data_IF_210883155537
#
_entry.id   IF_210883155537
#
_cell.length_a   1.000
_cell.length_b   1.000
_cell.length_c   1.000
_cell.angle_alpha   90.00
_cell.angle_beta   90.00
_cell.angle_gamma   90.00
#
_symmetry.space_group_name_H-M   'P 1'
#
loop_
_entity.id
_entity.type
_entity.pdbx_description
1 polymer ?
#
# COMPACT_ATOMS: atom_id res chain seq x y z
N UNK A 1 -12.44 21.74 -11.93
CA UNK A 1 -13.03 21.19 -13.37
C UNK A 1 -14.05 20.12 -13.49
N UNK A 2 -15.01 20.68 -13.79
CA UNK A 2 -16.37 19.23 -13.98
C UNK A 2 -16.14 18.66 -15.16
N UNK A 3 -15.47 17.70 -15.07
CA UNK A 3 -14.66 16.92 -16.40
C UNK A 3 -15.65 15.10 -16.36
N UNK A 4 -16.95 15.25 -16.59
CA UNK A 4 -17.70 13.92 -15.87
C UNK A 4 -17.49 13.22 -17.08
N UNK A 5 -16.57 13.63 -18.23
CA UNK A 5 -15.96 13.37 -19.41
C UNK A 5 -14.62 12.70 -19.27
N UNK A 6 -13.99 12.60 -18.35
CA UNK A 6 -12.82 12.02 -17.31
C UNK A 6 -13.31 10.81 -16.63
N UNK A 7 -14.84 10.41 -16.51
CA UNK A 7 -15.08 9.27 -15.55
C UNK A 7 -15.28 8.24 -16.10
N UNK A 8 -15.32 7.10 -16.58
CA UNK A 8 -15.84 6.02 -16.56
C UNK A 8 -17.15 5.36 -15.83
N UNK A 9 -18.23 4.86 -16.31
CA UNK A 9 -19.05 4.82 -15.62
C UNK A 9 -19.42 3.22 -16.16
N UNK A 10 -19.10 2.32 -15.40
CA UNK A 10 -19.15 0.95 -15.56
C UNK A 10 -20.94 0.14 -15.42
N UNK A 11 -21.26 0.80 -14.53
CA UNK A 11 -22.84 0.65 -14.58
C UNK A 11 -23.50 1.10 -15.77
N UNK A 12 -23.13 2.25 -16.74
CA UNK A 12 -23.67 2.77 -17.61
C UNK A 12 -23.60 1.62 -19.08
N UNK A 13 -22.91 0.78 -18.64
CA UNK A 13 -21.97 0.01 -19.93
C UNK A 13 -22.35 -1.52 -19.46
N UNK A 14 -22.34 -1.75 -18.33
CA UNK A 14 -22.16 -3.24 -18.14
C UNK A 14 -24.07 -3.33 -17.74
N UNK A 15 -24.56 -4.20 -18.68
CA UNK A 15 -26.33 -4.65 -18.02
C UNK A 15 -26.30 -5.46 -16.79
N UNK A 16 -25.12 -6.00 -16.53
CA UNK A 16 -25.15 -7.11 -15.20
C UNK A 16 -25.25 -6.66 -13.89
N UNK A 17 -25.88 -7.29 -13.27
CA UNK A 17 -25.81 -7.38 -11.62
C UNK A 17 -24.28 -7.59 -10.67
N UNK A 18 -24.11 -6.38 -9.57
CA UNK A 18 -23.36 -6.76 -8.79
C UNK A 18 -23.30 -7.55 -8.14
N UNK A 19 -21.99 -8.95 -7.69
CA UNK A 19 -22.82 -9.47 -6.52
C UNK A 19 -23.34 -10.98 -7.14
N UNK A 20 -24.02 -11.05 -7.86
CA UNK A 20 -24.96 -11.86 -8.80
C UNK A 20 -24.17 -12.51 -9.89
N UNK A 21 -23.83 -11.76 -10.86
CA UNK A 21 -23.62 -12.00 -11.91
C UNK A 21 -21.85 -11.52 -11.84
N UNK A 22 -21.21 -10.90 -11.52
CA UNK A 22 -19.74 -10.60 -11.10
C UNK A 22 -19.35 -9.68 -10.04
N UNK A 23 -18.50 -9.69 -9.21
CA UNK A 23 -17.75 -9.23 -8.42
C UNK A 23 -16.73 -7.89 -8.79
N UNK A 24 -16.71 -7.11 -7.77
CA UNK A 24 -15.59 -5.76 -8.35
C UNK A 24 -14.77 -5.81 -6.89
N UNK A 25 -13.70 -5.32 -7.46
CA UNK A 25 -13.25 -4.10 -5.99
C UNK A 25 -12.28 -3.12 -6.91
N UNK A 26 -11.48 -2.59 -6.40
CA UNK A 26 -11.31 -1.03 -6.64
C UNK A 26 -11.29 -0.39 -8.39
N UNK A 27 -10.60 -1.63 -8.89
CA UNK A 27 -10.13 -1.53 -10.52
C UNK A 27 -10.07 -2.63 -10.83
N UNK A 28 -10.71 -3.92 -10.68
CA UNK A 28 -11.05 -4.95 -11.26
C UNK A 28 -12.51 -5.72 -11.13
N UNK A 29 -12.78 -6.12 -12.25
CA UNK A 29 -14.30 -6.99 -11.95
C UNK A 29 -14.08 -8.61 -12.13
N UNK A 30 -14.61 -9.49 -11.29
CA UNK A 30 -14.40 -10.72 -11.75
C UNK A 30 -15.76 -11.45 -11.78
N UNK A 31 -15.77 -11.46 -13.11
CA UNK A 31 -17.34 -12.18 -13.74
C UNK A 31 -17.06 -13.84 -13.17
N UNK A 32 -17.93 -14.29 -13.28
CA UNK A 32 -18.21 -16.20 -12.78
C UNK A 32 -18.32 -16.65 -13.84
N UNK A 33 -18.72 -16.30 -15.21
CA UNK A 33 -18.52 -17.14 -16.28
C UNK A 33 -17.71 -16.06 -17.18
N UNK A 34 -17.04 -16.87 -18.15
CA UNK A 34 -16.17 -16.72 -19.21
C UNK A 34 -16.51 -15.89 -20.36
N UNK A 35 -17.54 -16.26 -20.38
CA UNK A 35 -18.32 -15.04 -21.70
C UNK A 35 -18.85 -14.09 -21.39
N UNK A 36 -19.05 -13.83 -20.01
CA UNK A 36 -19.47 -12.38 -19.42
C UNK A 36 -18.27 -11.79 -19.51
N UNK A 37 -17.40 -12.33 -18.91
CA UNK A 37 -16.08 -11.35 -18.45
C UNK A 37 -15.56 -10.83 -19.79
N UNK A 38 -15.61 -11.21 -21.50
CA UNK A 38 -16.01 -11.24 -22.62
C UNK A 38 -16.70 -9.90 -22.64
N UNK A 39 -17.89 -9.68 -22.57
CA UNK A 39 -18.90 -9.01 -22.79
C UNK A 39 -18.69 -7.60 -22.22
N UNK A 40 -18.73 -7.68 -20.83
CA UNK A 40 -17.74 -6.80 -19.88
C UNK A 40 -16.31 -5.94 -20.98
N UNK A 41 -15.55 -6.79 -20.83
CA UNK A 41 -14.00 -6.56 -21.93
C UNK A 41 -14.53 -5.73 -22.54
N UNK A 42 -15.47 -6.28 -24.01
CA UNK A 42 -15.56 -5.56 -24.91
C UNK A 42 -16.71 -4.22 -24.80
N UNK A 43 -17.85 -4.44 -24.22
CA UNK A 43 -18.70 -2.93 -23.49
C UNK A 43 -17.52 -1.80 -23.25
N UNK A 44 -16.76 -2.07 -22.44
CA UNK A 44 -15.96 -1.02 -21.31
C UNK A 44 -14.94 -0.64 -22.66
N UNK A 45 -14.55 -1.72 -23.72
CA UNK A 45 -13.39 -0.89 -24.67
C UNK A 45 -14.17 -0.18 -25.28
N UNK A 46 -15.44 -0.38 -25.70
CA UNK A 46 -15.95 0.94 -26.60
C UNK A 46 -16.76 1.95 -26.03
N UNK A 47 -17.11 1.94 -25.01
CA UNK A 47 -17.52 3.36 -24.02
C UNK A 47 -16.31 4.19 -23.96
N UNK A 48 -14.91 3.49 -23.85
CA UNK A 48 -13.89 4.23 -23.62
C UNK A 48 -13.49 4.73 -24.87
N UNK A 49 -13.39 4.24 -25.86
CA UNK A 49 -12.70 4.60 -27.46
C UNK A 49 -13.75 5.18 -28.22
N UNK A 50 -15.32 5.55 -27.48
CA UNK A 50 -16.28 6.13 -28.56
C UNK A 50 -16.47 7.55 -27.49
N UNK A 51 -16.10 7.56 -26.00
CA UNK A 51 -16.16 8.68 -25.15
C UNK A 51 -14.52 9.16 -25.01
N UNK A 52 -13.66 8.62 -25.79
CA UNK A 52 -12.17 8.97 -25.23
C UNK A 52 -11.86 9.05 -23.79
N UNK A 53 -12.09 8.69 -23.04
CA UNK A 53 -11.89 8.56 -21.89
C UNK A 53 -10.18 7.90 -21.58
N UNK A 54 -9.24 8.61 -20.64
CA UNK A 54 -8.18 7.96 -20.71
C UNK A 54 -8.28 7.09 -19.88
N UNK A 55 -8.88 5.74 -19.74
CA UNK A 55 -8.63 4.44 -18.69
C UNK A 55 -8.33 3.38 -20.29
N UNK A 56 -7.87 2.34 -19.40
CA UNK A 56 -7.57 0.87 -20.24
C UNK A 56 -8.15 0.33 -19.57
N UNK A 57 -8.53 -0.45 -20.43
CA UNK A 57 -9.26 -2.00 -20.16
C UNK A 57 -8.48 -2.97 -20.56
N UNK A 58 -8.32 -4.30 -19.38
CA UNK A 58 -6.99 -4.70 -19.62
C UNK A 58 -7.62 -6.18 -19.25
N UNK A 59 -7.01 -7.47 -19.52
CA UNK A 59 -7.04 -8.45 -18.66
C UNK A 59 -6.63 -8.49 -17.97
N UNK A 60 -6.23 -9.48 -16.48
CA UNK A 60 -5.47 -9.30 -15.92
C UNK A 60 -3.82 -9.73 -16.04
N UNK A 61 -4.39 -11.17 -17.17
CA UNK A 61 -2.94 -11.90 -17.64
C UNK A 61 -2.28 -10.83 -18.59
N UNK A 62 -2.88 -9.67 -18.50
CA UNK A 62 -1.62 -9.06 -19.65
C UNK A 62 -1.68 -7.32 -19.13
N UNK A 63 -1.56 -7.41 -17.92
CA UNK A 63 -1.18 -6.43 -16.81
C UNK A 63 -0.11 -6.86 -16.84
N UNK A 64 0.92 -5.08 -16.66
CA UNK A 64 2.47 -5.35 -17.12
C UNK A 64 2.94 -5.94 -15.73
N UNK A 65 4.13 -6.64 -15.82
CA UNK A 65 4.84 -7.41 -14.85
C UNK A 65 5.44 -6.20 -13.78
N UNK A 66 5.35 -5.37 -13.93
CA UNK A 66 6.05 -4.09 -13.53
C UNK A 66 5.35 -3.63 -12.26
N UNK A 67 3.69 -4.07 -12.53
CA UNK A 67 2.71 -3.80 -11.39
C UNK A 67 2.58 -4.98 -10.23
N UNK A 68 3.37 -6.20 -10.45
CA UNK A 68 3.61 -7.14 -9.35
C UNK A 68 2.38 -7.72 -9.03
N UNK A 69 1.39 -7.28 -10.29
CA UNK A 69 -0.54 -8.11 -9.82
C UNK A 69 -0.87 -8.90 -10.78
N UNK A 70 -0.19 -9.71 -11.58
CA UNK A 70 -0.57 -10.81 -12.73
C UNK A 70 -0.35 -12.09 -12.13
N UNK A 71 -0.44 -12.58 -10.60
CA UNK A 71 -0.53 -13.43 -10.17
C UNK A 71 -1.95 -14.19 -10.34
N UNK A 72 -2.02 -15.65 -10.31
CA UNK A 72 -2.87 -16.42 -11.01
C UNK A 72 -3.51 -16.68 -9.54
N UNK A 73 -3.87 -16.51 -8.44
CA UNK A 73 -4.60 -16.33 -7.29
C UNK A 73 -5.87 -16.51 -7.33
N UNK A 74 -6.15 -15.66 -8.05
CA UNK A 74 -7.51 -14.89 -8.46
C UNK A 74 -8.41 -14.63 -9.93
N UNK A 75 -7.24 -15.35 -10.83
CA UNK A 75 -7.72 -15.82 -12.45
C UNK A 75 -8.78 -14.62 -13.34
N UNK A 76 -8.42 -14.27 -14.57
CA UNK A 76 -9.19 -13.68 -15.63
C UNK A 76 -10.33 -12.60 -15.13
N UNK A 77 -10.06 -11.74 -15.04
CA UNK A 77 -10.43 -10.91 -14.49
C UNK A 77 -10.43 -9.51 -15.62
N UNK A 78 -11.08 -8.99 -15.68
CA UNK A 78 -11.08 -7.30 -16.74
C UNK A 78 -10.87 -6.27 -15.14
N UNK A 79 -9.27 -6.19 -15.87
CA UNK A 79 -9.09 -5.48 -15.26
C UNK A 79 -9.36 -3.42 -15.53
N UNK A 80 -9.49 -2.57 -14.93
CA UNK A 80 -9.80 -1.32 -15.31
C UNK A 80 -9.21 -0.26 -14.86
N UNK A 81 -7.88 0.56 -15.60
CA UNK A 81 -6.92 1.07 -15.20
C UNK A 81 -6.92 2.72 -15.40
N UNK A 82 -7.36 3.52 -15.02
CA UNK A 82 -7.68 4.95 -15.35
C UNK A 82 -5.84 5.97 -14.85
N UNK A 83 -5.92 6.65 -16.18
CA UNK A 83 -4.62 7.45 -16.01
C UNK A 83 -4.83 8.46 -15.08
N UNK A 84 -3.91 9.24 -14.83
CA UNK A 84 -3.49 10.59 -13.93
C UNK A 84 -4.65 11.62 -14.19
N UNK A 85 -5.88 11.77 -13.17
CA UNK A 85 -6.68 12.52 -13.69
C UNK A 85 -8.03 12.43 -14.04
N UNK A 86 -8.39 10.75 -14.76
CA UNK A 86 -9.09 10.16 -14.73
C UNK A 86 -10.29 9.34 -13.94
N UNK A 87 -10.89 8.76 -13.71
CA UNK A 87 -11.57 7.51 -12.68
C UNK A 87 -12.63 6.73 -13.54
N UNK A 88 -12.78 5.65 -12.77
CA UNK A 88 -13.62 4.86 -13.42
C UNK A 88 -13.99 3.88 -12.00
N UNK A 89 -15.54 4.05 -12.06
CA UNK A 89 -16.38 4.01 -11.28
C UNK A 89 -17.52 2.76 -10.95
N UNK A 90 -17.83 1.97 -10.39
CA UNK A 90 -18.90 1.07 -10.96
C UNK A 90 -19.72 1.37 -10.66
N UNK A 91 -20.33 2.73 -9.82
CA UNK A 91 -21.62 3.06 -9.79
C UNK A 91 -21.18 4.48 -9.79
N UNK A 92 -21.91 5.78 -10.73
CA UNK A 92 -21.45 6.72 -10.82
C UNK A 92 -22.23 7.65 -9.99
N UNK A 93 -22.02 8.76 -9.30
CA UNK A 93 -22.55 9.60 -8.70
C UNK A 93 -23.04 10.95 -8.63
N UNK A 94 -23.23 11.03 -10.21
CA UNK A 94 -23.86 12.22 -10.90
C UNK A 94 -25.91 12.08 -10.68
N UNK A 95 -25.97 10.78 -10.33
CA UNK A 95 -27.35 10.16 -9.91
C UNK A 95 -27.40 11.05 -8.47
N UNK A 96 -26.59 11.55 -7.99
CA UNK A 96 -26.59 12.73 -6.69
C UNK A 96 -25.95 14.11 -7.34
N UNK A 97 -26.62 15.09 -7.36
CA UNK A 97 -26.15 16.59 -7.86
C UNK A 97 -25.33 17.56 -6.73
N UNK A 98 -25.30 16.75 -5.80
CA UNK A 98 -24.21 17.21 -4.57
C UNK A 98 -23.08 16.47 -4.29
N UNK A 99 -22.51 15.52 -5.23
CA UNK A 99 -20.96 14.68 -5.38
C UNK A 99 -20.13 15.77 -5.93
N UNK A 100 -19.09 16.46 -5.32
CA UNK A 100 -18.20 16.43 -5.85
C UNK A 100 -17.23 15.86 -5.75
N UNK A 101 -16.37 16.28 -7.33
CA UNK A 101 -15.32 14.94 -7.70
C UNK A 101 -14.54 15.15 -6.50
N UNK A 102 -14.59 14.03 -6.01
CA UNK A 102 -12.91 13.67 -4.84
C UNK A 102 -11.75 13.21 -4.98
N UNK A 103 -10.55 13.42 -4.79
CA UNK A 103 -9.70 13.12 -4.90
C UNK A 103 -9.50 11.41 -5.08
N UNK A 104 -8.97 10.50 -5.74
CA UNK A 104 -9.08 9.40 -5.84
C UNK A 104 -7.46 8.73 -5.81
N UNK A 105 -7.46 6.99 -5.60
CA UNK A 105 -6.50 6.90 -5.86
C UNK A 105 -6.42 5.59 -6.32
N UNK A 106 -5.45 4.91 -6.12
CA UNK A 106 -5.21 3.10 -6.86
C UNK A 106 -4.55 3.59 -8.27
N UNK A 107 -4.29 4.66 -8.92
CA UNK A 107 -3.42 4.59 -10.24
C UNK A 107 -2.36 4.23 -9.96
N UNK A 108 -1.47 3.12 -11.19
CA UNK A 108 -0.21 3.19 -11.32
C UNK A 108 1.07 3.45 -10.04
N UNK A 109 1.75 2.93 -9.15
CA UNK A 109 2.52 3.80 -8.08
C UNK A 109 3.64 4.30 -8.30
N UNK A 110 4.03 4.31 -9.76
CA UNK A 110 5.50 5.09 -10.04
C UNK A 110 4.51 6.46 -10.53
N UNK A 111 2.99 6.67 -10.41
CA UNK A 111 3.12 8.28 -10.48
C UNK A 111 3.41 9.06 -8.99
N UNK A 112 4.07 10.57 -9.49
CA UNK A 112 4.11 11.45 -8.21
C UNK A 112 3.38 11.27 -7.20
N UNK A 113 1.73 11.38 -7.71
CA UNK A 113 0.66 11.82 -7.10
C UNK A 113 0.00 10.36 -6.22
N UNK A 114 0.92 9.12 -6.53
CA UNK A 114 0.54 7.93 -5.70
C UNK A 114 1.82 7.87 -4.36
N UNK A 115 2.13 8.67 -5.17
CA UNK A 115 3.81 8.58 -3.63
C UNK A 115 3.66 8.72 -2.41
N UNK A 116 3.64 8.41 -0.99
CA UNK A 116 3.00 8.15 -0.03
C UNK A 116 4.10 9.20 0.97
N UNK A 117 4.06 9.87 2.34
CA UNK A 117 5.21 9.96 3.34
C UNK A 117 5.31 8.86 4.18
N UNK A 118 6.64 8.89 4.37
CA UNK A 118 7.30 7.89 5.13
C UNK A 118 8.10 8.72 6.13
N UNK A 119 7.47 8.90 7.65
CA UNK A 119 8.09 9.22 8.88
C UNK A 119 8.50 8.04 9.95
N UNK A 120 9.75 8.28 10.52
CA UNK A 120 10.47 7.59 10.95
C UNK A 120 10.62 8.09 12.79
N UNK A 121 10.79 7.32 13.92
CA UNK A 121 10.79 7.97 15.30
C UNK A 121 10.87 6.90 16.36
N UNK A 122 12.32 6.74 16.62
CA UNK A 122 12.78 5.55 18.44
C UNK A 122 14.17 5.53 18.13
N UNK A 123 14.37 4.75 18.86
CA UNK A 123 15.86 4.79 19.21
C UNK A 123 16.80 4.05 18.04
N UNK A 124 15.73 3.07 17.39
CA UNK A 124 16.31 2.36 16.36
C UNK A 124 16.98 3.06 14.65
N UNK A 125 16.42 4.65 14.94
CA UNK A 125 16.62 5.53 13.80
C UNK A 125 17.31 6.34 13.77
N UNK A 126 17.88 6.82 12.72
CA UNK A 126 19.16 8.00 13.37
C UNK A 126 18.23 9.15 12.98
N UNK A 127 18.58 10.07 13.90
CA UNK A 127 17.77 11.74 13.99
C UNK A 127 18.15 12.45 13.08
N UNK A 128 16.67 13.56 13.24
CA UNK A 128 16.94 14.53 12.18
C UNK A 128 17.60 14.13 10.71
N UNK A 129 17.47 12.69 9.73
CA UNK A 129 17.89 12.46 8.51
C UNK A 129 16.93 12.60 7.93
N UNK A 130 17.00 13.48 7.00
CA UNK A 130 16.29 13.27 5.31
C UNK A 130 16.81 12.47 4.49
N UNK A 131 15.55 11.56 4.13
CA UNK A 131 16.39 10.61 3.25
C UNK A 131 15.60 10.69 1.53
N UNK A 132 16.54 11.43 0.70
CA UNK A 132 15.55 11.43 -0.67
C UNK A 132 15.23 10.03 -1.38
N UNK A 133 16.22 8.91 -1.09
CA UNK A 133 15.56 7.47 -1.75
C UNK A 133 14.46 7.25 -1.63
N UNK A 134 13.62 6.71 -2.52
CA UNK A 134 11.82 6.71 -2.43
C UNK A 134 12.22 5.06 -2.23
N UNK A 135 12.13 4.53 -1.25
CA UNK A 135 11.87 2.79 -0.93
C UNK A 135 10.64 2.41 -1.47
N UNK A 136 10.43 1.16 -2.07
CA UNK A 136 8.97 0.70 -2.05
C UNK A 136 8.46 0.48 -0.42
N UNK A 137 7.10 0.32 -0.85
CA UNK A 137 6.52 -0.57 0.51
C UNK A 137 6.86 -1.71 0.88
N UNK A 138 6.87 -2.58 0.08
CA UNK A 138 7.73 -4.09 0.16
C UNK A 138 8.99 -4.23 1.02
N UNK A 139 9.74 -3.08 1.13
CA UNK A 139 10.69 -2.91 1.91
C UNK A 139 11.05 -2.65 3.19
N UNK A 140 9.79 -2.22 3.55
CA UNK A 140 9.51 -1.77 5.13
C UNK A 140 9.26 -3.11 5.79
N UNK A 141 9.24 -3.88 5.02
CA UNK A 141 9.29 -5.73 6.09
C UNK A 141 10.42 -6.07 6.19
N UNK A 142 11.68 -6.04 5.71
CA UNK A 142 12.20 -6.84 6.19
C UNK A 142 13.00 -5.46 7.30
N UNK A 143 12.51 -4.47 6.88
CA UNK A 143 13.34 -3.61 8.18
C UNK A 143 12.59 -4.07 9.35
N UNK A 144 11.57 -3.48 9.98
CA UNK A 144 10.79 -4.00 10.73
C UNK A 144 11.25 -5.14 11.44
N UNK A 145 11.20 -6.36 10.88
CA UNK A 145 12.23 -7.33 11.01
C UNK A 145 13.06 -7.40 12.09
N UNK A 146 14.00 -6.75 11.21
CA UNK A 146 15.62 -6.13 11.78
C UNK A 146 15.13 -5.62 13.05
N UNK A 147 14.36 -4.35 13.22
CA UNK A 147 14.22 -3.71 14.41
C UNK A 147 13.59 -4.51 15.78
N UNK A 148 12.87 -5.66 15.13
CA UNK A 148 12.60 -6.42 16.04
C UNK A 148 12.98 -7.37 16.73
N UNK A 149 13.97 -7.99 16.11
CA UNK A 149 14.69 -8.83 16.21
C UNK A 149 14.44 -10.50 15.87
N UNK A 150 13.51 -10.68 15.02
CA UNK A 150 12.84 -12.07 14.52
C UNK A 150 13.07 -12.45 13.13
N UNK A 151 13.15 -13.44 13.25
CA UNK A 151 13.14 -13.96 11.36
C UNK A 151 11.97 -13.73 10.63
N UNK A 152 13.05 -13.35 9.56
CA UNK A 152 11.23 -13.03 8.53
C UNK A 152 11.22 -14.44 7.48
N UNK A 153 9.59 -14.71 7.24
CA UNK A 153 9.63 -15.81 6.02
C UNK A 153 10.22 -15.06 4.77
N UNK A 154 10.48 -15.63 3.73
CA UNK A 154 11.04 -14.93 2.29
C UNK A 154 10.09 -14.11 1.61
N UNK A 155 10.43 -12.99 1.24
CA UNK A 155 9.62 -11.46 0.64
C UNK A 155 10.47 -11.13 -0.03
N UNK A 156 9.84 -10.40 -0.61
CA UNK A 156 10.41 -9.07 -1.87
C UNK A 156 11.07 -7.95 -1.67
N UNK A 157 11.23 -7.72 -0.35
CA UNK A 157 11.91 -6.31 -0.07
C UNK A 157 13.56 -6.61 0.25
N UNK A 158 13.46 -4.99 -0.04
CA UNK A 158 15.33 -5.26 -0.10
C UNK A 158 15.43 -4.16 0.82
N UNK A 159 16.40 -4.74 2.02
CA UNK A 159 16.91 -3.96 2.81
C UNK A 159 17.76 -2.17 2.99
N UNK A 160 18.68 -3.01 2.30
CA UNK A 160 19.56 -2.50 1.96
C UNK A 160 19.05 -0.92 1.83
N UNK A 161 17.89 -0.38 0.73
CA UNK A 161 17.30 1.14 0.65
C UNK A 161 16.63 1.32 1.65
N UNK A 162 16.64 1.44 2.66
CA UNK A 162 15.54 1.42 4.07
C UNK A 162 16.92 1.24 5.44
N UNK A 163 17.79 0.35 4.93
CA UNK A 163 18.79 0.43 6.26
C UNK A 163 19.40 1.47 6.67
N UNK A 164 19.42 2.91 5.70
CA UNK A 164 20.13 3.59 5.75
C UNK A 164 19.38 4.69 6.77
N UNK A 165 18.37 4.45 7.45
CA UNK A 165 17.35 4.89 8.25
C UNK A 165 17.97 4.66 9.76
N UNK A 166 18.29 3.62 9.68
CA UNK A 166 18.73 3.25 11.34
C UNK A 166 19.94 2.85 11.71
N UNK A 167 19.85 3.24 12.70
CA UNK A 167 21.59 3.53 13.48
C UNK A 167 22.28 2.41 13.33
N UNK A 168 23.09 1.92 13.45
CA UNK A 168 24.23 1.18 13.86
C UNK A 168 23.69 0.46 14.90
N UNK A 169 23.61 -1.02 14.63
CA UNK A 169 23.45 -1.82 16.22
C UNK A 169 24.65 -1.30 16.93
N UNK A 170 24.53 -0.97 18.31
CA UNK A 170 25.64 -0.85 18.89
C UNK A 170 26.50 -2.20 19.12
N UNK A 171 27.77 -2.23 18.49
CA UNK A 171 28.48 -3.42 18.83
C UNK A 171 28.62 -3.99 20.39
N UNK A 172 28.02 -4.86 20.01
CA UNK A 172 28.16 -5.86 21.34
C UNK A 172 29.87 -5.96 21.61
N UNK A 173 30.02 -5.13 22.31
CA UNK A 173 31.67 -4.89 23.23
C UNK A 173 31.06 -6.33 24.52
N UNK A 174 31.88 -7.76 23.79
CA UNK A 174 31.95 -8.51 24.76
C UNK A 174 33.20 -8.21 25.58
N UNK A 175 32.92 -7.43 25.93
CA UNK A 175 33.60 -7.15 28.04
C UNK A 175 32.63 -7.79 28.54
N UNK A 176 32.84 -9.63 28.56
CA UNK A 176 32.16 -10.41 29.59
C UNK A 176 32.80 -9.68 30.91
N UNK A 177 32.40 -8.35 31.37
CA UNK A 177 32.73 -8.54 32.81
C UNK A 177 32.83 -9.37 34.21
N UNK A 178 33.81 -10.55 34.46
CA UNK A 178 34.19 -10.82 35.12
C UNK A 178 33.01 -11.11 36.38
N UNK A 179 32.26 -12.01 36.79
CA UNK A 179 31.30 -12.05 37.54
C UNK A 179 32.28 -11.94 39.09
N UNK A 180 32.45 -10.62 39.51
CA UNK A 180 33.20 -10.03 40.74
C UNK A 180 32.03 -10.65 41.71
N UNK A 181 32.42 -12.01 42.53
CA UNK A 181 31.85 -12.71 43.41
C UNK A 181 31.90 -12.40 44.76
N UNK A 182 32.17 -11.10 44.76
CA UNK A 182 32.37 -10.72 46.23
C UNK A 182 31.19 -9.13 47.09
N UNK A 183 30.07 -9.28 46.22
CA UNK A 183 28.99 -8.42 46.49
C UNK A 183 28.43 -8.43 48.06
N UNK A 184 29.17 -8.03 49.32
CA UNK A 184 28.68 -8.26 50.63
C UNK A 184 27.94 -7.26 50.43
N UNK A 185 26.50 -7.43 51.28
CA UNK A 185 25.17 -6.49 51.33
C UNK A 185 25.67 -5.10 51.93
N UNK A 186 25.22 -4.43 51.62
CA UNK A 186 24.89 -2.96 52.17
C UNK A 186 23.80 -1.91 51.47
N UNK A 187 22.72 -2.81 52.58
CA UNK A 187 21.54 -1.87 52.20
C UNK A 187 21.47 -1.07 53.07
N UNK A 188 21.42 0.11 52.48
CA UNK A 188 21.26 1.59 53.16
C UNK A 188 19.53 1.99 53.18
N UNK A 189 18.82 1.69 54.34
CA UNK A 189 17.63 2.03 54.15
C UNK A 189 17.98 3.55 54.61
N UNK A 190 17.24 4.16 54.11
CA UNK A 190 17.06 6.17 53.94
C UNK A 190 15.54 6.12 54.78
N UNK A 191 15.54 5.89 56.57
CA UNK A 191 14.28 6.26 57.20
C UNK A 191 14.62 7.68 56.89
N UNK A 192 13.41 8.23 56.18
CA UNK A 192 13.15 9.97 56.34
C UNK A 192 12.62 10.19 57.99
N UNK A 193 12.64 10.93 58.59
CA UNK A 193 12.02 11.09 59.96
C UNK A 193 11.61 12.81 59.45
N UNK A 194 10.45 13.14 59.16
CA UNK A 194 10.49 14.47 59.21
C UNK A 194 10.13 14.80 60.59
N UNK A 195 10.27 15.72 60.77
CA UNK A 195 9.86 16.71 62.50
C UNK A 195 8.18 17.12 62.29
N UNK A 196 7.85 17.39 63.35
CA UNK A 196 6.22 17.27 63.81
C UNK A 196 6.51 18.80 64.69
N UNK A 197 6.44 20.16 63.99
CA UNK A 197 6.53 21.12 64.67
C UNK A 197 4.66 21.71 64.25
#
# INVERSE_FOLDING_TARGET
>A
VRSLDLVLCMDEHINDTIGVDYQVSDHTILAYRAEQAAEIYESLNAAVAENKIPVRVMWTKDVPSSLHFSHPSRLEQVMVVPEIGADARFICPWKDPETKQSPTHGHAPDNEEMRAGLAMRGPSFVEKREISSIPQNIDLFPMMGKILGIPLPSNNGTIDRVEIALRPLPLSTEEEQPMDSNISTAISIFLIVMPIM
#
